data_IF_819404306796
#
_entry.id   IF_819404306796
#
_cell.length_a   1.000
_cell.length_b   1.000
_cell.length_c   1.000
_cell.angle_alpha   90.00
_cell.angle_beta   90.00
_cell.angle_gamma   90.00
#
_symmetry.space_group_name_H-M   'P 1'
#
loop_
_entity.id
_entity.type
_entity.pdbx_description
1 polymer ?
#
# COMPACT_ATOMS: atom_id res chain seq x y z
N UNK A 1 11.84 -14.06 5.83
CA UNK A 1 13.22 -12.89 6.17
C UNK A 1 14.34 -14.57 5.98
N UNK A 2 14.53 -15.59 6.95
CA UNK A 2 15.48 -16.97 6.62
C UNK A 2 16.37 -16.89 5.28
N UNK A 3 15.26 -17.23 4.33
CA UNK A 3 16.27 -17.43 2.90
C UNK A 3 16.25 -15.83 1.96
N UNK A 4 15.63 -15.08 2.15
CA UNK A 4 15.64 -13.96 1.68
C UNK A 4 15.12 -13.88 -0.31
N UNK A 5 14.03 -15.27 0.00
CA UNK A 5 13.79 -15.80 -1.96
C UNK A 5 12.82 -15.13 -2.41
N UNK A 6 11.95 -14.29 -1.10
CA UNK A 6 10.48 -13.89 -1.86
C UNK A 6 10.32 -12.16 -1.31
N UNK A 7 9.55 -11.59 -2.26
CA UNK A 7 9.67 -10.03 -2.01
C UNK A 7 7.64 -9.91 -1.91
N UNK A 8 7.03 -9.22 -0.52
CA UNK A 8 5.40 -9.01 -0.99
C UNK A 8 5.38 -7.35 -1.17
N UNK A 9 4.23 -7.18 -2.42
CA UNK A 9 4.11 -6.06 -2.80
C UNK A 9 2.38 -5.96 -2.20
N UNK A 10 2.19 -4.84 -1.69
CA UNK A 10 0.88 -4.55 -1.62
C UNK A 10 0.14 -3.29 -2.52
N UNK A 11 -0.54 -3.37 -3.13
CA UNK A 11 -1.03 -2.56 -3.72
C UNK A 11 -2.07 -1.57 -2.43
N UNK A 12 -1.64 -0.03 -3.25
CA UNK A 12 -2.38 0.78 -2.54
C UNK A 12 -3.12 1.97 -3.77
N UNK A 13 -3.85 2.09 -3.82
CA UNK A 13 -4.71 2.82 -5.04
C UNK A 13 -4.94 4.01 -4.48
N UNK A 14 -5.32 4.57 -3.61
CA UNK A 14 -6.05 5.53 -2.65
C UNK A 14 -5.50 5.36 -0.82
N UNK A 15 -5.74 6.57 -0.11
CA UNK A 15 -5.74 6.81 1.00
C UNK A 15 -7.42 7.07 1.59
N UNK A 16 -7.44 7.81 0.48
CA UNK A 16 -9.33 7.96 1.38
C UNK A 16 -9.79 6.15 1.18
N UNK A 17 -10.81 6.83 1.75
CA UNK A 17 -10.99 5.30 2.84
C UNK A 17 -12.65 4.99 1.94
N UNK A 18 -13.40 6.30 1.59
CA UNK A 18 -14.76 6.48 0.71
C UNK A 18 -14.42 6.10 -0.40
N UNK A 19 -12.92 6.71 -1.05
CA UNK A 19 -12.63 6.27 -2.12
C UNK A 19 -12.60 4.68 -2.73
N UNK A 20 -11.85 4.59 -2.03
CA UNK A 20 -11.18 3.22 -1.65
C UNK A 20 -12.76 1.85 -1.39
N UNK A 21 -13.48 2.45 -0.83
CA UNK A 21 -14.76 1.38 -0.94
C UNK A 21 -15.31 1.70 -1.94
N UNK A 22 -15.48 2.80 -3.03
CA UNK A 22 -16.61 3.01 -4.04
C UNK A 22 -15.38 1.94 -5.55
N UNK A 23 -14.16 2.31 -5.06
CA UNK A 23 -13.35 1.27 -6.10
C UNK A 23 -13.57 -0.18 -5.77
N UNK A 24 -12.78 -0.61 -4.74
CA UNK A 24 -12.26 -1.55 -4.30
C UNK A 24 -13.33 -2.31 -2.90
N UNK A 25 -14.70 -2.08 -3.07
CA UNK A 25 -15.12 -2.78 -2.13
C UNK A 25 -14.80 -4.08 -1.51
N UNK A 26 -14.57 -4.95 -1.22
CA UNK A 26 -14.36 -6.36 -0.80
C UNK A 26 -12.77 -6.27 -0.19
N UNK A 27 -12.41 -5.51 -0.36
CA UNK A 27 -10.60 -5.52 -0.17
C UNK A 27 -10.52 -4.63 1.66
N UNK A 28 -9.19 -4.98 1.76
CA UNK A 28 -8.91 -4.55 2.54
C UNK A 28 -8.60 -3.01 2.56
N UNK A 29 -8.99 -2.13 3.78
CA UNK A 29 -9.35 -0.58 3.43
C UNK A 29 -7.67 -0.21 3.34
N UNK A 30 -7.08 1.15 3.36
CA UNK A 30 -5.71 1.44 2.78
C UNK A 30 -5.30 1.38 4.42
N UNK A 31 -5.74 1.48 5.07
CA UNK A 31 -5.06 1.55 6.54
C UNK A 31 -4.38 0.53 7.04
N UNK A 32 -5.76 -0.91 6.52
CA UNK A 32 -5.01 -2.09 6.55
C UNK A 32 -4.07 -2.49 5.87
N UNK A 33 -4.19 -2.45 5.15
CA UNK A 33 -2.53 -2.33 4.22
C UNK A 33 -1.55 -1.99 4.12
N UNK A 34 -1.18 -0.32 5.35
CA UNK A 34 -0.17 -0.11 5.33
C UNK A 34 0.24 -0.59 6.89
N UNK A 35 -1.08 -1.05 7.95
CA UNK A 35 -0.74 -1.89 8.68
C UNK A 35 -0.06 -3.65 8.41
N UNK A 36 -0.32 -4.11 7.34
CA UNK A 36 0.15 -5.34 6.53
C UNK A 36 1.89 -5.00 6.13
N UNK A 37 1.86 -4.00 5.39
CA UNK A 37 3.36 -3.47 4.94
C UNK A 37 4.28 -3.33 6.11
N UNK A 38 3.85 -2.68 7.05
CA UNK A 38 4.35 -2.43 8.58
C UNK A 38 4.99 -3.62 9.32
N UNK A 39 3.46 -4.28 9.42
CA UNK A 39 4.10 -5.67 10.33
C UNK A 39 4.93 -6.88 9.10
N UNK A 40 5.21 -6.67 8.00
CA UNK A 40 5.76 -7.61 7.12
C UNK A 40 7.01 -6.82 7.08
N UNK A 41 7.37 -5.21 6.89
CA UNK A 41 8.87 -5.00 7.20
C UNK A 41 9.25 -5.24 8.38
N UNK A 42 8.37 -4.96 9.40
CA UNK A 42 9.34 -5.69 10.67
C UNK A 42 9.51 -6.74 11.42
N UNK A 43 8.76 -7.91 10.34
CA UNK A 43 9.38 -9.06 10.31
C UNK A 43 10.53 -9.23 9.65
N UNK A 44 11.02 -8.29 8.75
CA UNK A 44 12.41 -8.44 7.56
C UNK A 44 12.22 -8.84 6.63
N UNK A 45 10.58 -8.81 6.18
CA UNK A 45 10.44 -9.59 5.21
C UNK A 45 10.49 -8.70 3.94
N UNK A 46 11.53 -8.28 2.85
CA UNK A 46 11.18 -7.07 1.72
C UNK A 46 10.21 -7.44 1.11
N UNK A 47 9.45 -5.95 1.39
CA UNK A 47 7.99 -5.22 1.37
C UNK A 47 8.03 -4.38 0.25
N UNK A 48 7.18 -3.85 -0.28
CA UNK A 48 7.33 -2.73 -1.28
C UNK A 48 5.40 -2.38 -1.18
N UNK A 49 5.60 -1.09 -1.80
CA UNK A 49 4.10 -1.09 -2.48
C UNK A 49 4.23 -0.97 -3.68
N UNK A 50 2.61 -1.04 -4.34
CA UNK A 50 2.19 -1.10 -5.96
C UNK A 50 1.59 0.57 -5.88
N UNK A 51 1.23 1.13 -6.05
CA UNK A 51 0.73 2.28 -6.16
C UNK A 51 -0.25 2.21 -7.83
N UNK A 52 -1.15 1.26 -7.84
CA UNK A 52 -1.54 1.02 -9.02
C UNK A 52 -2.91 0.51 -8.70
N UNK A 53 -4.33 0.47 -9.79
CA UNK A 53 -3.86 1.78 -11.33
C UNK A 53 -4.17 3.14 -10.10
N UNK A 54 -3.16 3.86 -10.85
CA UNK A 54 -3.07 5.20 -11.35
C UNK A 54 -3.76 5.50 -12.20
N UNK A 55 -5.14 6.75 -11.69
CA UNK A 55 -6.19 6.80 -12.32
C UNK A 55 -5.76 8.69 -12.83
N UNK A 56 -5.76 9.25 -13.88
CA UNK A 56 -6.13 10.84 -13.97
C UNK A 56 -7.07 11.28 -13.70
N UNK A 57 -7.30 12.59 -12.73
CA UNK A 57 -8.15 12.89 -12.30
C UNK A 57 -8.94 12.58 -10.94
N UNK A 58 -8.72 11.21 -11.07
CA UNK A 58 -9.19 10.52 -9.35
C UNK A 58 -7.96 10.33 -8.68
N UNK A 59 -7.28 9.40 -9.03
CA UNK A 59 -6.01 9.06 -7.73
C UNK A 59 -4.51 9.60 -7.94
N UNK A 60 -3.79 10.45 -8.88
CA UNK A 60 -2.80 10.66 -9.26
C UNK A 60 -2.41 11.66 -8.63
N UNK A 61 -3.35 12.27 -8.16
CA UNK A 61 -2.61 13.66 -6.98
C UNK A 61 -2.66 12.95 -5.64
N UNK A 62 -2.32 11.87 -5.20
CA UNK A 62 -2.53 11.35 -4.24
C UNK A 62 -1.06 10.24 -4.23
N UNK A 63 -0.10 10.18 -5.17
CA UNK A 63 1.15 9.65 -5.84
C UNK A 63 2.04 9.91 -4.24
N UNK A 64 2.42 11.61 -4.14
CA UNK A 64 3.61 11.54 -3.38
C UNK A 64 2.88 11.06 -1.26
N UNK A 65 1.42 11.29 -1.54
CA UNK A 65 1.43 11.10 0.21
C UNK A 65 1.14 9.94 0.39
N UNK A 66 0.98 8.81 -0.80
CA UNK A 66 0.75 7.04 -0.71
C UNK A 66 2.17 6.87 -0.54
N UNK A 67 3.47 7.34 -1.44
CA UNK A 67 4.67 6.80 -1.35
C UNK A 67 4.83 7.11 0.23
N UNK A 68 4.95 8.68 0.42
CA UNK A 68 5.05 8.64 2.11
C UNK A 68 4.36 7.99 2.96
N UNK A 69 3.57 7.77 3.07
CA UNK A 69 2.69 6.95 3.88
C UNK A 69 3.26 5.12 3.85
N UNK A 70 3.73 5.09 2.72
CA UNK A 70 4.71 3.44 2.70
C UNK A 70 6.03 3.59 3.06
N UNK A 71 6.49 4.32 3.00
CA UNK A 71 7.60 4.70 3.58
C UNK A 71 8.04 4.47 5.10
N UNK A 72 6.47 6.04 5.53
CA UNK A 72 6.34 5.62 6.89
C UNK A 72 6.28 4.53 7.52
N UNK A 73 5.20 3.16 6.89
CA UNK A 73 5.12 1.68 6.90
C UNK A 73 6.20 0.70 6.77
N UNK A 74 7.76 1.43 6.38
CA UNK A 74 8.57 0.79 6.05
C UNK A 74 8.62 -0.13 5.14
N UNK A 75 7.85 0.06 4.05
CA UNK A 75 8.22 -0.23 2.41
C UNK A 75 9.18 0.36 1.96
#
# INVERSE_FOLDING_TARGET
AQYQAASVMVSVTTLDKQLAGNMEPRTSQPQRRLEAIRTLSEAGIPTGVLVAPVIPGLTDHELPQIIQAAVDAGA
#
